data_IF_858366051674
#
_entry.id   IF_858366051674
#
_cell.length_a   1.000
_cell.length_b   1.000
_cell.length_c   1.000
_cell.angle_alpha   90.00
_cell.angle_beta   90.00
_cell.angle_gamma   90.00
#
_symmetry.space_group_name_H-M   'P 1'
#
loop_
_entity.id
_entity.type
_entity.pdbx_description
1 polymer ?
#
# COMPACT_ATOMS: atom_id res chain seq x y z
N UNK A 1 7.41 24.86 -3.33
CA UNK A 1 6.70 24.16 -1.93
C UNK A 1 5.61 24.62 -0.85
N UNK A 2 6.01 25.85 -0.42
CA UNK A 2 5.24 26.57 -0.03
C UNK A 2 4.27 27.85 0.07
N UNK A 3 3.55 27.56 -0.79
CA UNK A 3 2.42 28.13 -1.36
C UNK A 3 1.21 27.37 -1.29
N UNK A 4 0.98 26.26 -0.37
CA UNK A 4 -0.17 26.26 0.04
C UNK A 4 -0.79 26.13 1.49
N UNK A 5 0.61 25.49 2.53
CA UNK A 5 0.41 25.51 3.80
C UNK A 5 0.61 27.44 4.62
N UNK A 6 1.69 27.99 3.62
CA UNK A 6 1.83 29.82 3.94
C UNK A 6 0.92 30.41 4.26
N UNK A 7 -0.41 30.45 3.32
CA UNK A 7 -1.32 31.46 3.00
C UNK A 7 -2.80 30.66 3.94
N UNK A 8 -2.53 29.66 4.31
CA UNK A 8 -3.83 29.08 5.30
C UNK A 8 -3.56 29.47 6.76
N UNK A 9 -4.30 30.81 7.11
CA UNK A 9 -5.32 31.46 8.21
C UNK A 9 -6.22 30.09 8.73
N UNK A 10 -6.65 29.71 9.87
CA UNK A 10 -7.25 28.44 10.17
C UNK A 10 -8.97 28.85 9.32
N UNK A 11 -8.92 28.58 8.38
CA UNK A 11 -10.53 28.75 8.03
C UNK A 11 -11.75 28.68 8.86
N UNK A 12 -12.26 29.72 9.47
CA UNK A 12 -13.19 29.22 10.40
C UNK A 12 -14.04 27.96 9.86
N UNK A 13 -14.58 27.43 10.86
CA UNK A 13 -15.22 26.50 10.61
C UNK A 13 -14.94 25.06 10.93
N UNK A 14 -13.34 24.76 10.44
CA UNK A 14 -13.02 22.95 10.74
C UNK A 14 -12.83 22.65 12.30
N UNK A 15 -13.88 22.29 13.35
CA UNK A 15 -13.43 21.39 14.26
C UNK A 15 -12.81 20.30 14.29
N UNK A 16 -11.73 20.17 14.54
CA UNK A 16 -10.66 19.09 15.07
C UNK A 16 -11.48 17.73 15.83
N UNK A 17 -11.35 17.06 15.63
CA UNK A 17 -11.49 15.94 16.70
C UNK A 17 -9.99 15.05 16.92
N UNK A 18 -9.83 14.46 18.37
CA UNK A 18 -8.77 13.22 18.87
C UNK A 18 -8.30 11.76 17.53
N UNK A 19 -9.47 11.88 16.35
CA UNK A 19 -9.26 10.73 15.52
C UNK A 19 -9.19 11.65 14.53
N UNK A 20 -9.26 12.30 13.83
CA UNK A 20 -8.59 12.50 12.63
C UNK A 20 -7.29 12.25 12.25
N UNK A 21 -7.34 12.14 11.21
CA UNK A 21 -5.93 11.21 10.10
C UNK A 21 -6.11 11.48 8.56
N UNK A 22 -4.81 11.41 7.88
CA UNK A 22 -5.08 11.51 6.76
C UNK A 22 -4.61 10.31 6.14
N UNK A 23 -4.99 9.53 4.76
CA UNK A 23 -4.53 9.06 3.67
C UNK A 23 -3.17 9.66 3.18
N UNK A 24 -2.04 8.98 2.95
CA UNK A 24 -0.74 10.14 2.49
C UNK A 24 -0.17 8.63 1.51
N UNK A 25 -0.23 9.34 0.18
CA UNK A 25 0.19 8.27 -0.59
C UNK A 25 -0.92 7.32 -1.32
N UNK A 26 -1.72 7.69 -1.65
CA UNK A 26 -2.86 6.57 -1.80
C UNK A 26 -3.41 7.58 -2.90
N UNK A 27 -2.98 6.65 -4.60
CA UNK A 27 -3.48 7.66 -5.38
C UNK A 27 -5.26 7.06 -6.15
N UNK A 28 -6.09 6.43 -5.55
CA UNK A 28 -7.25 5.82 -5.61
C UNK A 28 -7.50 4.96 -6.76
N UNK A 29 -6.19 4.68 -7.65
CA UNK A 29 -6.42 3.62 -8.83
C UNK A 29 -7.61 2.29 -8.55
N UNK A 30 -8.15 2.62 -9.19
CA UNK A 30 -9.61 1.43 -9.49
C UNK A 30 -10.21 1.65 -8.02
N UNK A 31 -10.07 2.51 -7.12
CA UNK A 31 -10.77 2.48 -6.09
C UNK A 31 -10.17 2.18 -4.55
N UNK A 32 -9.04 2.30 -4.27
CA UNK A 32 -8.30 1.77 -3.55
C UNK A 32 -8.25 2.43 -2.78
N UNK A 33 -8.49 3.49 -2.54
CA UNK A 33 -8.34 4.56 -1.18
C UNK A 33 -9.75 4.92 -0.80
N UNK A 34 -10.71 4.39 -1.29
CA UNK A 34 -11.90 4.84 -1.32
C UNK A 34 -12.50 3.23 -0.23
N UNK A 35 -11.60 2.02 -0.46
CA UNK A 35 -11.59 0.81 0.04
C UNK A 35 -11.68 0.68 1.80
N UNK A 36 -9.60 1.68 1.84
CA UNK A 36 -9.27 2.04 2.36
C UNK A 36 -9.84 2.94 3.27
N UNK A 37 -10.19 3.96 3.12
CA UNK A 37 -11.11 4.61 3.34
C UNK A 37 -12.03 4.56 4.38
N UNK A 38 -13.34 3.25 4.05
CA UNK A 38 -13.84 2.76 4.65
C UNK A 38 -13.11 2.09 5.68
N UNK A 39 -12.47 1.37 5.53
CA UNK A 39 -12.19 0.56 7.21
C UNK A 39 -11.69 1.55 7.85
N UNK A 40 -10.92 3.01 7.78
CA UNK A 40 -10.69 3.44 9.19
C UNK A 40 -11.83 4.35 9.75
N UNK A 41 -12.44 4.58 8.49
CA UNK A 41 -13.87 5.46 9.02
C UNK A 41 -14.67 4.28 9.98
N UNK A 42 -14.71 2.96 9.55
CA UNK A 42 -15.42 1.68 10.40
C UNK A 42 -14.86 1.45 11.83
N UNK A 43 -13.89 1.78 12.19
CA UNK A 43 -12.78 1.65 13.00
C UNK A 43 -13.25 2.86 13.88
N UNK A 44 -13.65 4.17 13.55
CA UNK A 44 -14.00 5.22 14.30
C UNK A 44 -13.13 6.36 13.93
N UNK A 45 -12.14 6.30 13.26
CA UNK A 45 -11.43 7.53 12.62
C UNK A 45 -12.52 7.78 11.52
N UNK A 46 -11.66 9.46 11.34
CA UNK A 46 -12.15 10.61 10.84
C UNK A 46 -10.77 10.94 9.26
N UNK A 47 -11.50 10.13 8.11
CA UNK A 47 -10.42 10.58 7.20
C UNK A 47 -10.37 11.89 6.63
N UNK A 48 -9.88 12.96 7.20
CA UNK A 48 -9.86 14.31 6.61
C UNK A 48 -9.10 14.38 5.25
N UNK A 49 -8.34 14.10 5.02
CA UNK A 49 -7.46 14.11 3.88
C UNK A 49 -7.03 12.90 2.79
N UNK A 50 -7.13 13.02 1.76
CA UNK A 50 -6.47 11.52 0.78
C UNK A 50 -5.31 12.23 -0.05
N UNK A 51 -4.50 12.19 -0.22
CA UNK A 51 -2.82 12.63 -0.91
C UNK A 51 -2.60 11.52 -2.01
N UNK A 52 -2.89 11.57 -3.30
CA UNK A 52 -4.17 12.30 -4.31
C UNK A 52 -5.05 11.96 -4.31
N UNK A 53 -5.73 10.63 -4.44
CA UNK A 53 -6.54 10.01 -5.18
C UNK A 53 -7.77 10.27 -4.98
N UNK A 54 -8.74 11.07 -5.40
CA UNK A 54 -9.78 11.96 -5.16
C UNK A 54 -9.44 13.01 -4.10
N UNK A 55 -8.35 13.09 -3.87
CA UNK A 55 -8.34 14.46 -2.95
C UNK A 55 -8.47 15.86 -3.49
N UNK A 56 -9.52 16.23 -2.63
CA UNK A 56 -9.60 17.96 -3.17
C UNK A 56 -8.80 18.63 -2.41
N UNK A 57 -8.40 20.32 -2.83
CA UNK A 57 -7.64 21.59 -2.25
C UNK A 57 -7.92 21.49 -1.10
N UNK A 58 -8.96 21.33 -0.92
CA UNK A 58 -9.45 21.94 0.73
C UNK A 58 -9.17 20.59 1.81
N UNK A 59 -9.44 19.56 1.20
CA UNK A 59 -8.88 18.68 2.12
C UNK A 59 -7.42 18.58 2.41
N UNK A 60 -6.49 18.75 0.89
CA UNK A 60 -4.86 18.78 1.05
C UNK A 60 -4.68 20.01 2.46
N UNK A 61 -5.61 21.49 2.22
CA UNK A 61 -5.44 22.33 3.62
C UNK A 61 -6.08 22.25 4.53
N UNK A 62 -6.58 21.25 5.00
CA UNK A 62 -7.50 20.74 6.14
C UNK A 62 -5.83 19.78 6.90
N UNK A 63 -5.15 19.28 6.02
CA UNK A 63 -4.02 17.51 6.80
C UNK A 63 -3.44 18.56 7.50
N UNK A 64 -3.09 19.71 7.78
CA UNK A 64 -1.94 20.06 9.26
C UNK A 64 -2.63 19.97 10.41
N UNK A 65 -4.46 19.39 10.25
CA UNK A 65 -5.23 19.54 11.46
C UNK A 65 -5.46 18.09 12.04
N UNK A 66 -5.10 17.00 11.20
CA UNK A 66 -4.61 15.71 11.44
C UNK A 66 -3.78 15.60 12.63
N UNK A 67 -4.39 14.55 13.41
CA UNK A 67 -3.46 13.38 14.35
C UNK A 67 -2.48 12.65 13.96
N UNK A 68 -2.24 11.81 13.06
CA UNK A 68 -1.39 10.87 12.60
C UNK A 68 -1.91 11.07 10.98
N UNK A 69 -0.48 10.94 10.58
CA UNK A 69 -0.33 11.02 8.60
C UNK A 69 -0.33 9.18 8.32
N UNK A 70 -1.20 9.05 8.01
CA UNK A 70 -1.27 7.42 7.57
C UNK A 70 -0.81 7.52 6.68
N UNK A 71 0.82 6.97 5.94
CA UNK A 71 1.92 6.82 4.91
C UNK A 71 1.38 5.68 4.24
N UNK A 72 0.92 5.38 2.73
CA UNK A 72 0.54 4.08 1.94
C UNK A 72 1.88 3.99 1.26
N UNK A 73 2.18 4.81 0.43
CA UNK A 73 3.01 5.02 -0.49
C UNK A 73 4.11 5.72 0.23
N UNK A 74 5.14 5.33 0.73
CA UNK A 74 6.45 5.76 0.94
C UNK A 74 7.20 6.49 0.15
N UNK A 75 7.68 5.81 -0.77
CA UNK A 75 8.59 6.89 -1.76
C UNK A 75 8.48 7.97 -2.91
N UNK A 76 7.05 7.74 -2.93
CA UNK A 76 6.50 9.02 -3.04
C UNK A 76 6.52 10.40 -2.55
N UNK A 77 5.87 10.15 -0.89
CA UNK A 77 4.92 10.99 -0.33
C UNK A 77 6.06 10.97 1.20
N UNK A 78 6.97 10.32 1.60
CA UNK A 78 7.99 10.25 2.75
C UNK A 78 7.88 11.89 2.99
N UNK A 79 8.43 12.57 1.87
CA UNK A 79 8.99 13.82 2.02
C UNK A 79 8.10 15.31 2.61
N UNK A 80 6.86 14.77 2.16
CA UNK A 80 5.61 15.83 3.19
C UNK A 80 5.25 15.36 4.04
N UNK A 81 5.65 14.10 4.48
CA UNK A 81 5.18 13.14 5.87
C UNK A 81 6.46 13.75 7.24
N UNK A 82 7.98 13.79 6.50
CA UNK A 82 8.46 14.43 7.17
C UNK A 82 8.35 15.92 7.16
N UNK A 83 7.90 16.31 6.51
CA UNK A 83 8.07 18.14 6.63
C UNK A 83 6.67 18.45 7.41
N UNK A 84 5.87 17.95 7.30
CA UNK A 84 4.37 17.96 8.81
C UNK A 84 4.85 17.60 9.81
N UNK A 85 5.81 16.55 9.85
CA UNK A 85 6.17 16.33 11.52
C UNK A 85 6.68 17.13 12.08
N UNK A 86 8.24 17.81 11.07
CA UNK A 86 9.07 18.65 11.54
C UNK A 86 7.99 20.23 11.44
N UNK A 87 7.40 20.69 10.95
CA UNK A 87 6.48 22.02 10.65
C UNK A 87 5.44 21.75 11.72
N UNK A 88 4.64 21.01 11.72
CA UNK A 88 3.07 20.92 12.02
C UNK A 88 3.21 20.09 13.87
N UNK A 89 4.27 19.21 13.92
CA UNK A 89 4.44 18.46 14.89
C UNK A 89 3.37 17.10 14.29
N UNK A 90 3.12 16.95 13.41
CA UNK A 90 1.94 15.93 12.86
C UNK A 90 2.87 14.52 12.76
N UNK A 91 2.73 13.42 13.71
CA UNK A 91 3.23 12.12 13.56
C UNK A 91 3.20 11.24 12.17
N UNK A 92 3.72 10.22 11.68
CA UNK A 92 3.37 9.91 10.67
C UNK A 92 3.53 7.87 10.95
N UNK A 93 3.04 7.18 10.36
CA UNK A 93 2.87 6.24 10.33
C UNK A 93 3.19 4.69 8.54
N UNK A 94 4.22 4.28 8.33
CA UNK A 94 3.86 3.12 7.03
C UNK A 94 2.52 2.94 7.48
N UNK A 95 1.63 1.95 6.96
CA UNK A 95 0.71 1.12 6.55
C UNK A 95 0.62 0.16 5.66
N UNK A 96 0.14 -0.76 5.47
CA UNK A 96 0.11 -1.85 4.28
C UNK A 96 -1.35 -2.50 3.96
N UNK A 97 -2.33 -1.87 3.19
CA UNK A 97 -3.35 -2.41 2.46
C UNK A 97 -3.75 -3.55 1.56
N UNK A 98 -2.83 -4.01 1.26
CA UNK A 98 -2.90 -5.38 0.25
C UNK A 98 -2.53 -7.00 1.11
N UNK A 99 -3.42 -7.30 1.09
CA UNK A 99 -4.30 -8.53 1.55
C UNK A 99 -4.77 -8.72 2.79
N UNK A 100 -5.79 -9.42 3.32
CA UNK A 100 -5.86 -9.77 4.91
C UNK A 100 -5.51 -9.87 6.19
N UNK A 101 -4.13 -10.21 5.58
CA UNK A 101 -3.01 -10.12 6.81
C UNK A 101 -2.47 -8.89 7.44
N UNK A 102 -2.18 -8.25 6.61
CA UNK A 102 -1.57 -7.01 6.29
C UNK A 102 -2.28 -5.80 6.61
N UNK A 103 -3.78 -5.47 5.81
CA UNK A 103 -5.06 -5.11 6.46
C UNK A 103 -5.13 -5.22 7.97
N UNK A 104 -5.25 -6.30 8.67
CA UNK A 104 -5.49 -6.61 9.77
C UNK A 104 -4.40 -6.36 11.07
N UNK A 105 -3.16 -6.95 10.71
CA UNK A 105 -1.91 -5.96 10.84
C UNK A 105 -1.71 -4.57 11.43
N UNK A 106 -2.33 -3.61 9.97
CA UNK A 106 -1.79 -2.19 9.99
C UNK A 106 -2.95 -1.83 10.26
N UNK A 107 -4.80 -2.24 10.68
CA UNK A 107 -5.37 -1.47 11.80
C UNK A 107 -5.35 -1.83 13.21
N UNK A 108 -4.91 -2.96 13.13
CA UNK A 108 -4.19 -2.91 14.56
C UNK A 108 -2.98 -1.65 15.02
N UNK A 109 -2.19 -1.81 14.33
CA UNK A 109 -0.90 -0.69 14.46
C UNK A 109 -1.49 0.57 14.71
N UNK A 110 -2.22 1.02 13.99
CA UNK A 110 -3.32 2.08 13.59
C UNK A 110 -3.73 2.29 14.93
N UNK A 111 -4.96 1.42 15.18
CA UNK A 111 -5.75 1.56 16.52
C UNK A 111 -4.96 1.78 17.88
N UNK A 112 -3.83 1.45 18.09
CA UNK A 112 -3.14 1.52 18.72
C UNK A 112 -2.58 2.84 19.22
N UNK A 113 -2.55 4.05 17.90
CA UNK A 113 -1.87 5.32 18.26
C UNK A 113 -3.30 5.80 18.84
N UNK A 114 -4.52 5.43 19.48
CA UNK A 114 -5.37 5.67 19.74
C UNK A 114 -6.07 5.06 21.08
N UNK A 115 -7.44 5.37 21.61
CA UNK A 115 -7.81 4.83 22.72
C UNK A 115 -8.40 3.18 22.21
N UNK A 116 -8.64 3.00 23.90
CA UNK A 116 -9.06 1.64 23.57
C UNK A 116 -10.56 1.18 22.93
N UNK A 117 -11.82 2.51 22.62
CA UNK A 117 -12.57 2.50 21.98
C UNK A 117 -11.61 1.87 20.67
N UNK A 118 -11.34 2.66 19.54
CA UNK A 118 -10.72 2.24 18.33
C UNK A 118 -9.94 1.11 18.42
N UNK A 119 -9.22 0.14 19.60
CA UNK A 119 -8.76 -0.74 19.39
C UNK A 119 -10.09 -1.61 19.63
N UNK A 120 -10.94 -1.40 20.46
CA UNK A 120 -11.89 -2.66 20.00
C UNK A 120 -12.59 -2.93 18.71
N UNK A 121 -12.86 -1.34 18.18
CA UNK A 121 -14.05 -1.23 17.23
C UNK A 121 -12.70 -2.07 15.54
N UNK A 122 -11.32 -1.93 15.81
CA UNK A 122 -10.56 -2.89 15.05
C UNK A 122 -10.79 -4.01 14.72
N UNK A 123 -11.04 -4.67 15.97
CA UNK A 123 -10.91 -5.96 16.40
C UNK A 123 -12.44 -6.38 15.77
N UNK A 124 -13.46 -5.37 15.60
CA UNK A 124 -14.77 -5.59 15.35
C UNK A 124 -14.75 -5.48 13.96
N UNK A 125 -14.46 -4.65 13.38
CA UNK A 125 -14.35 -4.59 12.24
C UNK A 125 -13.24 -6.03 11.56
N UNK A 126 -12.13 -6.20 11.91
CA UNK A 126 -11.41 -7.15 11.21
C UNK A 126 -12.41 -9.05 11.15
N UNK A 127 -13.14 -9.32 12.51
CA UNK A 127 -14.19 -10.56 13.02
C UNK A 127 -15.28 -9.69 11.50
N UNK A 128 -15.90 -8.97 11.65
CA UNK A 128 -17.08 -8.45 10.46
C UNK A 128 -16.57 -8.98 8.92
N UNK A 129 -15.30 -8.45 8.67
CA UNK A 129 -15.03 -8.81 6.86
C UNK A 129 -14.61 -10.35 7.29
N UNK A 130 -13.86 -11.49 8.22
CA UNK A 130 -13.28 -12.26 8.51
C UNK A 130 -13.98 -13.36 7.68
N UNK A 131 -15.61 -13.32 7.63
CA UNK A 131 -16.09 -14.66 6.66
C UNK A 131 -15.91 -14.43 5.34
N UNK A 132 -15.99 -13.24 4.69
CA UNK A 132 -15.94 -12.71 3.27
C UNK A 132 -14.35 -12.95 3.34
N UNK A 133 -13.16 -12.83 3.76
CA UNK A 133 -11.55 -13.22 3.51
C UNK A 133 -11.61 -15.04 3.85
N UNK A 134 -12.27 -15.76 4.61
CA UNK A 134 -12.16 -17.43 4.80
C UNK A 134 -13.31 -17.47 3.04
N UNK A 135 -13.96 -17.08 2.80
CA UNK A 135 -15.04 -17.59 1.64
C UNK A 135 -13.93 -17.11 0.43
N UNK A 136 -12.98 -16.03 0.02
CA UNK A 136 -12.36 -15.98 -0.51
C UNK A 136 -10.89 -16.84 -1.04
N UNK A 137 -10.05 -16.81 0.26
CA UNK A 137 -9.26 -18.13 0.57
C UNK A 137 -9.60 -19.41 0.12
N UNK A 138 -10.54 -19.82 0.82
CA UNK A 138 -11.00 -20.88 0.31
C UNK A 138 -11.40 -21.77 -1.04
N UNK A 139 -11.76 -20.49 -1.59
CA UNK A 139 -12.11 -20.14 -3.38
C UNK A 139 -11.18 -19.83 -4.06
N UNK A 140 -10.13 -19.86 -3.42
CA UNK A 140 -8.81 -19.06 -4.50
C UNK A 140 -7.53 -19.97 -4.32
N UNK A 141 -7.47 -19.93 -3.05
CA UNK A 141 -6.13 -20.41 -2.28
C UNK A 141 -5.80 -22.08 -3.04
N UNK A 142 -6.50 -22.51 -2.99
CA UNK A 142 -6.45 -24.19 -3.31
C UNK A 142 -5.69 -24.01 -5.19
N UNK A 143 -6.47 -23.17 -5.88
CA UNK A 143 -6.38 -23.00 -7.06
C UNK A 143 -4.54 -22.37 -7.53
N UNK A 144 -4.25 -21.51 -6.32
CA UNK A 144 -2.70 -20.94 -6.81
C UNK A 144 -2.21 -21.10 -5.68
N UNK A 145 -2.05 -22.58 -4.91
CA UNK A 145 -0.79 -22.74 -3.91
C UNK A 145 0.31 -23.18 -4.55
N UNK A 146 1.43 -22.86 -3.85
CA UNK A 146 2.49 -23.71 -4.93
C UNK A 146 2.97 -22.68 -6.32
N UNK A 147 2.19 -21.58 -6.62
CA UNK A 147 2.23 -20.99 -7.74
C UNK A 147 3.75 -20.07 -7.56
N UNK A 148 4.34 -19.65 -8.52
CA UNK A 148 5.72 -18.58 -8.22
C UNK A 148 5.11 -17.48 -9.00
N UNK A 149 5.63 -16.48 -8.29
CA UNK A 149 5.38 -15.01 -8.82
C UNK A 149 6.13 -14.38 -9.24
N UNK A 150 6.69 -13.61 -10.00
CA UNK A 150 7.70 -12.60 -10.74
C UNK A 150 7.10 -10.95 -10.65
N UNK A 151 7.54 -10.18 -9.76
CA UNK A 151 6.93 -8.60 -9.38
C UNK A 151 7.69 -8.15 -10.01
N UNK A 152 7.53 -6.77 -10.75
CA UNK A 152 8.44 -5.48 -11.49
C UNK A 152 7.50 -4.71 -11.67
N UNK A 153 7.27 -3.48 -10.65
CA UNK A 153 7.01 -2.33 -11.03
C UNK A 153 7.43 -1.05 -10.01
N UNK A 154 6.80 0.09 -10.05
CA UNK A 154 7.55 1.34 -9.61
C UNK A 154 8.48 1.63 -7.96
N UNK A 155 7.75 2.25 -7.15
CA UNK A 155 8.52 2.33 -6.06
C UNK A 155 7.77 1.83 -4.20
N UNK A 156 6.93 0.73 -4.69
CA UNK A 156 6.07 0.48 -3.23
C UNK A 156 5.62 -1.20 -3.67
N UNK A 157 4.89 -1.28 -4.74
CA UNK A 157 3.81 -2.14 -5.05
C UNK A 157 5.10 -3.56 -4.93
N UNK A 158 5.96 -3.26 -5.53
CA UNK A 158 6.77 -4.76 -5.31
C UNK A 158 7.10 -5.50 -4.10
N UNK A 159 6.80 -4.92 -2.81
CA UNK A 159 6.91 -5.36 -1.94
C UNK A 159 5.95 -5.30 -1.03
N UNK A 160 5.13 -4.09 -1.16
CA UNK A 160 3.56 -3.98 -0.78
C UNK A 160 2.44 -5.39 -1.28
N UNK A 161 2.45 -5.41 -2.20
CA UNK A 161 1.85 -6.63 -2.67
C UNK A 161 1.79 -8.06 -2.27
N UNK A 162 3.28 -8.56 -1.71
CA UNK A 162 3.73 -9.53 -0.97
C UNK A 162 3.01 -10.38 -0.46
N UNK A 163 2.56 -10.22 0.72
CA UNK A 163 1.95 -11.01 1.51
C UNK A 163 0.34 -11.33 1.38
N UNK A 164 -0.31 -10.57 0.83
CA UNK A 164 -1.61 -10.53 0.06
C UNK A 164 -1.20 -11.94 -1.46
N UNK A 165 0.10 -12.20 -1.99
CA UNK A 165 -0.13 -13.13 -2.54
C UNK A 165 0.72 -14.56 -1.45
N UNK A 166 0.87 -14.30 -0.51
CA UNK A 166 1.26 -15.18 0.62
C UNK A 166 -0.25 -15.47 1.25
N UNK A 167 -0.97 -15.23 0.77
CA UNK A 167 -2.56 -15.63 1.94
C UNK A 167 -3.34 -16.12 0.91
N UNK A 168 -2.36 -16.41 -0.15
CA UNK A 168 -3.19 -17.17 -1.21
C UNK A 168 -2.05 -18.52 -1.42
N UNK A 169 -1.44 -18.71 -1.01
CA UNK A 169 -0.32 -19.77 -1.46
C UNK A 169 0.41 -19.94 -2.02
N UNK A 170 0.44 -18.29 -2.82
CA UNK A 170 1.47 -18.34 -3.91
C UNK A 170 3.18 -17.78 -3.40
N UNK A 171 4.08 -18.04 -3.91
CA UNK A 171 5.42 -17.42 -3.43
C UNK A 171 5.85 -16.41 -4.34
N UNK A 172 6.47 -15.27 -3.91
CA UNK A 172 7.05 -14.51 -4.74
C UNK A 172 8.54 -14.81 -4.72
N UNK A 173 8.92 -15.32 -6.65
CA UNK A 173 10.48 -15.48 -6.33
C UNK A 173 11.70 -14.63 -7.30
N UNK A 174 10.56 -13.75 -7.35
CA UNK A 174 11.31 -12.64 -7.74
C UNK A 174 10.85 -11.41 -7.77
N UNK A 175 11.02 -10.11 -7.27
CA UNK A 175 10.72 -8.74 -7.13
C UNK A 175 11.28 -7.44 -7.20
N UNK A 176 11.27 -6.39 -8.03
CA UNK A 176 11.77 -5.23 -7.94
C UNK A 176 11.23 -4.54 -8.44
N UNK A 177 12.01 -2.97 -8.84
CA UNK A 177 11.66 -1.68 -8.91
C UNK A 177 11.87 -0.79 -10.06
N UNK A 178 11.09 -0.07 -10.53
CA UNK A 178 11.50 0.79 -11.51
C UNK A 178 12.90 2.12 -11.24
N UNK A 179 12.12 2.42 -9.54
CA UNK A 179 12.97 3.58 -9.49
C UNK A 179 12.65 4.02 -7.50
N UNK A 180 12.98 2.37 -7.11
CA UNK A 180 13.05 2.59 -5.56
C UNK A 180 14.68 3.49 -5.19
N UNK A 181 14.69 3.34 -3.70
CA UNK A 181 15.64 3.91 -3.13
C UNK A 181 16.19 2.84 -2.30
N UNK A 182 17.40 3.18 -1.97
CA UNK A 182 18.13 1.78 -0.68
C UNK A 182 16.72 1.59 0.66
N UNK A 183 16.40 2.36 0.94
CA UNK A 183 15.35 2.56 2.34
C UNK A 183 14.38 2.10 2.11
N UNK A 184 13.72 1.81 0.83
CA UNK A 184 12.95 0.65 0.05
C UNK A 184 13.52 -0.96 0.22
N UNK A 185 14.51 -0.83 -0.48
CA UNK A 185 15.13 -1.86 -0.43
C UNK A 185 15.66 -2.63 0.98
N UNK A 186 15.74 -2.07 1.86
CA UNK A 186 16.17 -2.55 3.22
C UNK A 186 14.54 -3.42 3.80
N UNK A 187 13.58 -2.24 3.21
CA UNK A 187 11.98 -2.54 4.07
C UNK A 187 11.74 -4.19 3.07
N UNK A 188 12.16 -4.30 1.92
CA UNK A 188 11.83 -5.28 0.72
C UNK A 188 12.27 -6.44 2.00
N UNK A 189 13.32 -6.59 2.45
CA UNK A 189 13.89 -7.85 3.20
C UNK A 189 13.06 -8.36 4.45
N UNK A 190 12.48 -7.47 4.61
CA UNK A 190 10.97 -8.03 5.58
C UNK A 190 10.21 -8.63 5.06
N UNK A 191 9.74 -8.50 3.50
CA UNK A 191 8.99 -9.21 3.14
C UNK A 191 8.79 -10.33 2.09
N UNK A 192 10.24 -10.67 1.85
CA UNK A 192 10.80 -11.08 0.75
C UNK A 192 11.80 -12.68 1.56
N UNK A 193 11.33 -14.11 1.15
CA UNK A 193 12.56 -15.19 1.53
C UNK A 193 13.92 -15.07 1.08
N UNK A 194 14.63 -15.96 1.88
CA UNK A 194 15.98 -15.72 1.54
C UNK A 194 15.87 -16.50 0.05
N UNK A 195 16.79 -16.17 -0.34
CA UNK A 195 16.98 -16.61 -2.03
C UNK A 195 15.64 -16.09 -3.50
N UNK A 196 14.96 -15.31 -2.83
CA UNK A 196 14.67 -14.68 -3.97
C UNK A 196 15.56 -13.49 -4.80
N UNK A 197 15.18 -13.38 -5.86
CA UNK A 197 15.70 -12.39 -6.33
C UNK A 197 15.71 -10.86 -6.38
N UNK A 198 16.21 -10.08 -6.38
CA UNK A 198 15.88 -8.98 -5.80
C UNK A 198 16.32 -8.34 -7.37
N UNK A 199 15.78 -7.53 -8.39
CA UNK A 199 16.50 -6.28 -9.17
C UNK A 199 15.58 -4.79 -9.40
N UNK A 200 16.77 -4.07 -9.70
CA UNK A 200 16.68 -2.56 -9.77
C UNK A 200 16.83 -2.18 -11.03
N UNK A 201 16.24 -1.37 -11.24
CA UNK A 201 15.92 -0.87 -12.88
C UNK A 201 16.64 -1.50 -13.98
N UNK A 202 15.52 -3.05 -13.46
CA UNK A 202 15.69 -4.11 -14.32
C UNK A 202 15.42 -3.98 -16.02
N UNK A 203 16.60 -4.20 -16.76
CA UNK A 203 16.68 -4.11 -18.27
C UNK A 203 15.37 -4.89 -19.01
N UNK A 204 14.84 -4.97 -20.11
CA UNK A 204 13.98 -5.65 -20.83
C UNK A 204 14.94 -6.82 -20.87
N UNK A 205 16.25 -6.67 -21.29
CA UNK A 205 16.90 -8.29 -21.57
C UNK A 205 16.84 -9.24 -20.09
N UNK A 206 17.72 -8.24 -19.34
CA UNK A 206 17.46 -9.48 -17.94
C UNK A 206 16.29 -10.01 -17.46
N UNK A 207 14.90 -8.92 -17.78
CA UNK A 207 14.03 -9.79 -17.37
C UNK A 207 13.59 -10.78 -18.02
N UNK A 208 13.95 -10.31 -19.58
CA UNK A 208 13.09 -11.85 -19.82
C UNK A 208 14.00 -13.41 -19.84
N UNK A 209 15.59 -12.96 -19.41
CA UNK A 209 16.63 -13.80 -19.22
C UNK A 209 16.11 -14.50 -17.39
N UNK A 210 15.72 -13.72 -16.38
CA UNK A 210 15.27 -13.93 -15.14
C UNK A 210 13.91 -15.01 -15.32
N UNK A 211 13.09 -14.42 -16.38
CA UNK A 211 11.95 -14.84 -16.18
C UNK A 211 11.69 -16.54 -17.19
N UNK A 212 13.07 -16.65 -17.76
CA UNK A 212 13.35 -17.88 -18.65
C UNK A 212 13.74 -18.72 -17.66
N UNK A 213 14.57 -18.16 -16.97
CA UNK A 213 15.39 -19.30 -15.93
C UNK A 213 14.27 -19.44 -14.91
N UNK A 214 14.14 -19.22 -13.79
CA UNK A 214 13.09 -18.94 -12.84
C UNK A 214 11.96 -19.35 -13.31
N UNK A 215 10.96 -19.48 -14.02
CA UNK A 215 9.87 -20.23 -14.94
C UNK A 215 8.83 -19.66 -13.81
N UNK A 216 8.29 -18.55 -13.63
CA UNK A 216 7.38 -18.59 -12.65
C UNK A 216 5.70 -19.06 -13.38
N UNK A 217 5.01 -18.83 -12.75
CA UNK A 217 3.58 -19.25 -13.44
C UNK A 217 3.08 -17.96 -13.53
N UNK A 218 3.23 -16.75 -13.00
CA UNK A 218 2.60 -15.46 -13.13
C UNK A 218 3.63 -14.36 -13.26
N UNK A 219 3.90 -13.47 -13.98
CA UNK A 219 4.53 -12.72 -14.19
C UNK A 219 3.43 -11.26 -13.90
N UNK A 220 3.85 -9.92 -12.68
CA UNK A 220 2.86 -9.10 -12.37
C UNK A 220 3.86 -7.75 -12.45
N UNK A 221 3.59 -7.24 -13.99
CA UNK A 221 4.13 -6.09 -14.15
C UNK A 221 3.28 -4.64 -14.92
N UNK A 222 4.11 -3.87 -15.71
CA UNK A 222 3.47 -2.96 -16.22
C UNK A 222 2.80 -3.43 -17.63
N UNK A 223 2.32 -2.49 -18.52
CA UNK A 223 1.83 -2.35 -19.89
C UNK A 223 2.90 -2.72 -21.07
N UNK A 224 4.39 -2.07 -20.55
CA UNK A 224 5.47 -2.66 -21.52
C UNK A 224 5.20 -3.74 -21.31
N UNK A 225 6.02 -4.66 -20.13
CA UNK A 225 6.24 -5.73 -20.31
C UNK A 225 5.07 -6.99 -20.66
N UNK A 226 3.48 -6.66 -19.91
CA UNK A 226 2.67 -7.84 -20.80
C UNK A 226 2.61 -8.24 -21.72
N UNK A 227 2.49 -7.89 -22.95
CA UNK A 227 2.60 -8.44 -24.65
C UNK A 227 3.50 -9.14 -24.70
N UNK A 228 5.11 -9.28 -23.99
CA UNK A 228 6.16 -9.72 -24.06
C UNK A 228 5.75 -10.99 -23.43
N UNK A 229 5.53 -11.27 -21.94
CA UNK A 229 5.41 -12.66 -21.05
C UNK A 229 3.99 -13.49 -21.89
N UNK A 230 2.90 -12.53 -22.15
CA UNK A 230 2.22 -13.11 -22.62
C UNK A 230 2.16 -14.04 -24.21
N UNK A 231 3.13 -13.59 -24.84
CA UNK A 231 3.35 -14.06 -26.33
C UNK A 231 4.51 -15.27 -25.66
N UNK A 232 4.83 -15.31 -24.77
CA UNK A 232 5.96 -16.32 -23.94
C UNK A 232 5.12 -17.30 -23.43
N UNK A 233 3.48 -17.06 -23.41
CA UNK A 233 2.54 -18.26 -23.39
C UNK A 233 2.51 -18.06 -21.71
N UNK A 234 2.95 -17.17 -20.87
CA UNK A 234 2.76 -17.08 -19.50
C UNK A 234 1.69 -15.87 -18.84
N UNK A 235 0.78 -16.23 -17.83
CA UNK A 235 0.55 -15.99 -17.30
C UNK A 235 0.75 -14.32 -16.68
N UNK A 236 -0.19 -13.41 -17.10
CA UNK A 236 0.35 -11.88 -17.15
C UNK A 236 -0.83 -10.99 -16.27
N UNK A 237 -0.56 -10.14 -15.19
CA UNK A 237 -1.29 -9.32 -14.91
C UNK A 237 -0.90 -7.94 -14.32
N UNK A 238 -1.07 -6.71 -15.10
CA UNK A 238 -0.74 -5.89 -14.86
C UNK A 238 -1.40 -5.21 -13.11
N UNK A 239 -0.02 -4.64 -12.61
CA UNK A 239 0.21 -4.41 -10.95
C UNK A 239 -0.08 -2.68 -11.27
N UNK A 240 -0.38 -2.37 -12.19
CA UNK A 240 -0.17 -0.75 -12.69
C UNK A 240 -1.70 -0.24 -13.44
N UNK A 241 -2.24 1.11 -12.66
CA UNK A 241 -3.06 1.20 -13.67
C UNK A 241 -2.86 1.46 -15.18
#
# INVERSE_FOLDING_TARGET
RDWIFEKTEPKEGFVSTPYDVTIIGDYNIGGDAWASRILLEEIGLRVIAQWSGDGTLAELENTPKAKVNLIHCYRSMNYIARHMEEKFGIPWMEYNFFGPSQIAESLRKIAALFDDTIKENAEKVIAKYQPMVDAVIAKFKPRLEGKKVMVYVGGLRPRHVVDAYHDLGMEIVGTGYEFAHNDDYQRTQHYVKEGTLIYDDVTAFELEKFVEVMRPDLVASGIKEKYVFQKMGLPFRQMHS
#
